data_IF_357475616217
#
_entry.id   IF_357475616217
#
_cell.length_a   1.000
_cell.length_b   1.000
_cell.length_c   1.000
_cell.angle_alpha   90.00
_cell.angle_beta   90.00
_cell.angle_gamma   90.00
#
_symmetry.space_group_name_H-M   'P 1'
#
loop_
_entity.id
_entity.type
_entity.pdbx_description
1 polymer ?
#
# COMPACT_ATOMS: atom_id res chain seq x y z
N UNK A 1 5.42 -15.00 19.95
CA UNK A 1 3.93 -14.66 19.11
C UNK A 1 3.93 -15.63 17.77
N UNK A 2 2.80 -15.42 17.66
CA UNK A 2 2.57 -17.16 16.66
C UNK A 2 1.72 -16.05 15.74
N UNK A 3 2.78 -15.86 14.56
CA UNK A 3 2.50 -15.33 13.37
C UNK A 3 1.52 -16.49 12.46
N UNK A 4 0.10 -16.54 12.80
CA UNK A 4 -0.60 -18.01 11.63
C UNK A 4 -0.51 -17.40 10.38
N UNK A 5 0.31 -17.98 9.74
CA UNK A 5 0.65 -18.14 8.12
C UNK A 5 -0.88 -18.65 7.63
N UNK A 6 -1.20 -17.39 6.85
CA UNK A 6 -2.84 -17.59 6.25
C UNK A 6 -2.51 -18.79 5.28
N UNK A 7 -3.67 -19.79 5.41
CA UNK A 7 -3.66 -20.64 4.24
C UNK A 7 -4.45 -20.47 3.10
N UNK A 8 -4.71 -19.69 2.70
CA UNK A 8 -5.23 -18.85 1.29
C UNK A 8 -4.30 -18.78 0.49
N UNK A 9 -2.94 -19.14 0.61
CA UNK A 9 -2.32 -19.69 -0.65
C UNK A 9 -1.58 -20.62 -0.95
N UNK A 10 -1.86 -21.93 0.22
CA UNK A 10 -1.35 -23.40 0.23
C UNK A 10 -1.32 -23.93 -1.04
N UNK A 11 -2.67 -23.89 -1.87
CA UNK A 11 -2.32 -24.12 -3.86
C UNK A 11 -2.20 -23.32 -4.55
N UNK A 12 -0.82 -22.51 -4.63
CA UNK A 12 -0.62 -21.40 -5.27
C UNK A 12 0.85 -22.16 -5.40
N UNK A 13 1.07 -23.01 -6.54
CA UNK A 13 2.07 -23.70 -6.88
C UNK A 13 3.53 -22.25 -7.30
N UNK A 14 4.60 -22.26 -6.83
CA UNK A 14 5.60 -21.51 -7.49
C UNK A 14 5.80 -19.87 -6.70
N UNK A 15 4.99 -19.72 -5.69
CA UNK A 15 4.90 -18.66 -5.17
C UNK A 15 6.22 -18.47 -4.33
N UNK A 16 6.86 -19.44 -3.51
CA UNK A 16 7.55 -19.29 -2.82
C UNK A 16 9.06 -18.68 -3.58
N UNK A 17 9.08 -19.34 -4.60
CA UNK A 17 10.49 -18.66 -5.43
C UNK A 17 10.00 -17.19 -5.79
N UNK A 18 8.85 -16.45 -5.82
CA UNK A 18 8.54 -15.01 -5.97
C UNK A 18 8.36 -14.52 -4.74
N UNK A 19 7.81 -14.92 -3.62
CA UNK A 19 8.23 -14.79 -1.98
C UNK A 19 9.28 -14.14 -1.86
N UNK A 20 10.40 -15.34 -1.98
CA UNK A 20 11.76 -15.17 -1.38
C UNK A 20 12.52 -14.14 -2.52
N UNK A 21 12.11 -13.92 -4.00
CA UNK A 21 13.01 -12.70 -4.39
C UNK A 21 12.23 -11.39 -4.38
N UNK A 22 10.68 -11.51 -3.93
CA UNK A 22 10.29 -10.09 -3.16
C UNK A 22 10.90 -9.50 -1.66
N UNK A 23 11.34 -10.85 -0.92
CA UNK A 23 11.72 -10.70 0.34
C UNK A 23 13.09 -9.66 0.21
N UNK A 24 14.26 -10.16 -0.86
CA UNK A 24 15.00 -9.79 -1.21
C UNK A 24 14.86 -8.08 -1.60
N UNK A 25 14.37 -8.08 -3.02
CA UNK A 25 14.28 -6.83 -3.30
C UNK A 25 13.37 -5.59 -2.42
N UNK A 26 12.13 -6.24 -1.11
CA UNK A 26 11.87 -5.57 -0.04
C UNK A 26 12.95 -5.35 1.00
N UNK A 27 13.84 -5.93 0.84
CA UNK A 27 14.86 -5.90 2.21
C UNK A 27 14.89 -5.98 3.51
N UNK A 28 13.22 -6.78 3.78
CA UNK A 28 12.56 -7.21 4.52
C UNK A 28 13.68 -8.06 5.67
N UNK A 29 14.77 -7.79 5.33
CA UNK A 29 15.53 -8.68 6.07
C UNK A 29 16.06 -7.91 7.53
N UNK A 30 16.00 -8.49 8.68
CA UNK A 30 16.12 -8.07 10.11
C UNK A 30 17.63 -7.35 10.24
N UNK A 31 18.22 -8.20 9.31
CA UNK A 31 20.11 -7.48 9.42
C UNK A 31 20.23 -6.81 9.07
N UNK A 32 19.53 -5.56 8.17
CA UNK A 32 19.85 -4.68 6.91
C UNK A 32 18.99 -3.21 7.32
N UNK A 33 19.46 -2.70 8.62
CA UNK A 33 18.97 -0.98 9.02
C UNK A 33 19.20 -0.50 8.02
N UNK A 34 18.50 -0.88 6.57
CA UNK A 34 18.15 0.18 6.10
C UNK A 34 17.39 0.97 6.01
N UNK A 35 16.62 2.29 6.91
CA UNK A 35 16.03 3.12 7.34
C UNK A 35 15.08 3.56 6.56
N UNK A 36 15.13 3.21 4.97
CA UNK A 36 15.05 3.65 4.06
C UNK A 36 13.38 3.20 3.36
N UNK A 37 12.34 4.80 3.40
CA UNK A 37 11.04 4.06 2.35
C UNK A 37 11.57 4.22 1.02
N UNK A 38 10.68 2.71 1.20
CA UNK A 38 10.72 1.87 -0.46
C UNK A 38 9.54 1.79 -1.23
N UNK A 39 9.86 2.32 -2.90
CA UNK A 39 8.19 2.11 -3.70
C UNK A 39 8.71 0.78 -5.20
N UNK A 40 7.92 -0.10 -4.69
CA UNK A 40 8.21 -0.97 -5.82
C UNK A 40 7.00 -1.10 -6.48
N UNK A 41 6.84 -0.71 -8.25
CA UNK A 41 6.23 -1.31 -9.18
C UNK A 41 5.77 -2.69 -9.73
N UNK A 42 4.74 -3.35 -9.36
CA UNK A 42 4.24 -4.26 -9.71
C UNK A 42 3.69 -4.06 -11.28
N UNK A 43 4.45 -4.73 -11.91
CA UNK A 43 3.47 -4.77 -13.69
C UNK A 43 3.80 -5.77 -14.73
N UNK A 44 2.99 -6.00 -16.11
CA UNK A 44 3.23 -6.90 -16.48
C UNK A 44 1.59 -7.45 -17.07
N UNK A 45 1.47 -8.24 -18.06
CA UNK A 45 0.21 -8.73 -18.92
C UNK A 45 -0.76 -9.34 -17.68
N UNK A 46 -2.05 -8.94 -18.41
CA UNK A 46 -3.24 -9.77 -17.15
C UNK A 46 -3.41 -10.99 -17.36
N UNK A 47 -3.64 -11.63 -15.80
CA UNK A 47 -3.64 -12.56 -15.61
C UNK A 47 -2.41 -13.20 -15.48
N UNK A 48 -1.44 -12.65 -15.25
CA UNK A 48 -0.04 -13.34 -14.63
C UNK A 48 0.16 -13.01 -13.18
N UNK A 49 -1.27 -13.37 -12.43
CA UNK A 49 -0.61 -12.96 -11.56
C UNK A 49 -0.46 -12.19 -10.30
N UNK A 50 -0.15 -10.53 -10.78
CA UNK A 50 0.25 -9.31 -10.03
C UNK A 50 -0.53 -9.15 -8.83
N UNK A 51 -2.08 -9.06 -8.45
CA UNK A 51 -2.45 -8.98 -7.61
C UNK A 51 -2.73 -9.83 -6.32
N UNK A 52 -1.96 -10.98 -7.14
CA UNK A 52 -1.63 -12.32 -6.26
C UNK A 52 -0.73 -12.29 -5.87
N UNK A 53 0.23 -12.08 -6.26
CA UNK A 53 1.50 -11.74 -5.35
C UNK A 53 1.66 -11.09 -4.58
N UNK A 54 0.80 -9.22 -5.04
CA UNK A 54 1.11 -8.51 -4.02
C UNK A 54 -0.14 -8.62 -3.14
N UNK A 55 -0.64 -9.63 -2.33
CA UNK A 55 -1.77 -10.26 -1.61
C UNK A 55 -0.57 -10.89 -1.26
N UNK A 56 0.15 -12.28 -1.42
CA UNK A 56 0.78 -12.91 -0.23
C UNK A 56 1.98 -12.02 0.11
N UNK A 57 2.49 -11.14 -0.27
CA UNK A 57 3.38 -10.31 0.08
C UNK A 57 2.52 -9.29 1.34
N UNK A 58 1.35 -8.87 0.94
CA UNK A 58 0.62 -8.28 2.52
C UNK A 58 0.46 -9.37 3.79
N UNK A 59 0.06 -10.22 3.17
CA UNK A 59 -0.61 -11.19 4.51
C UNK A 59 0.83 -11.37 5.11
N UNK A 60 1.88 -12.13 4.20
CA UNK A 60 3.09 -12.22 4.71
C UNK A 60 4.03 -11.51 5.60
N UNK A 61 3.78 -10.08 6.08
CA UNK A 61 4.81 -9.11 6.42
C UNK A 61 3.58 -8.10 6.97
N UNK A 62 2.75 -7.54 6.67
CA UNK A 62 1.39 -6.37 7.56
C UNK A 62 2.04 -6.66 8.86
N UNK A 63 2.12 -7.81 9.49
CA UNK A 63 2.41 -7.69 10.85
C UNK A 63 3.69 -7.39 11.35
N UNK A 64 4.72 -7.04 10.68
CA UNK A 64 6.08 -6.74 10.99
C UNK A 64 6.19 -4.77 10.76
N UNK A 65 5.01 -4.29 10.76
CA UNK A 65 4.69 -2.50 10.57
C UNK A 65 3.60 -1.87 11.65
N UNK A 66 3.51 -1.40 12.01
CA UNK A 66 2.85 -0.29 12.70
C UNK A 66 1.62 -0.10 11.83
N UNK A 67 1.54 0.29 11.09
CA UNK A 67 0.02 0.38 10.22
C UNK A 67 0.36 0.07 8.62
N UNK A 68 -0.63 -1.12 8.50
CA UNK A 68 -1.02 -1.42 7.04
C UNK A 68 -1.83 -1.34 6.23
N UNK A 69 -1.90 -1.24 5.40
CA UNK A 69 -3.67 -1.03 3.89
C UNK A 69 -3.07 -1.77 2.78
N UNK A 70 -3.79 -2.71 2.48
CA UNK A 70 -4.55 -3.47 1.69
C UNK A 70 -5.45 -2.44 0.55
N UNK A 71 -5.08 -1.78 -0.59
CA UNK A 71 -5.79 -0.53 -1.51
C UNK A 71 -6.33 -2.23 -2.17
N UNK A 72 -8.11 -2.37 -2.09
CA UNK A 72 -8.22 -3.35 -3.75
C UNK A 72 -8.72 -2.57 -4.61
N UNK A 73 -8.34 -2.85 -5.87
CA UNK A 73 -9.17 -1.63 -7.08
C UNK A 73 -8.86 0.01 -6.96
N UNK A 74 -8.46 -0.11 -7.12
CA UNK A 74 -8.06 1.80 -6.92
C UNK A 74 -8.55 2.22 -8.06
N UNK A 75 -8.41 1.64 -8.61
CA UNK A 75 -9.03 2.84 -10.42
C UNK A 75 -10.54 2.52 -9.95
N UNK A 76 -11.04 1.68 -9.41
CA UNK A 76 -12.54 2.10 -8.78
C UNK A 76 -12.78 3.32 -7.99
N UNK A 77 -11.74 3.50 -6.80
CA UNK A 77 -11.92 4.70 -5.68
C UNK A 77 -11.56 5.98 -6.48
N UNK A 78 -11.63 6.12 -8.03
CA UNK A 78 -11.43 6.98 -8.65
C UNK A 78 -12.66 7.32 -9.62
N UNK A 79 -13.69 7.98 -9.21
CA UNK A 79 -15.04 8.74 -9.50
C UNK A 79 -15.05 10.04 -10.25
N UNK A 80 -14.08 10.32 -10.86
CA UNK A 80 -14.09 12.07 -11.56
C UNK A 80 -15.89 12.34 -11.46
N UNK A 81 -16.07 13.33 -10.56
CA UNK A 81 -17.19 13.78 -11.04
C UNK A 81 -17.26 14.82 -12.07
N UNK A 82 -18.55 14.79 -13.30
CA UNK A 82 -18.16 15.77 -14.00
C UNK A 82 -18.54 17.32 -13.04
N UNK A 83 -17.22 18.03 -13.48
CA UNK A 83 -16.56 19.21 -13.34
C UNK A 83 -16.09 19.44 -11.42
N UNK A 84 -15.25 18.09 -11.10
CA UNK A 84 -14.38 18.39 -10.17
C UNK A 84 -13.03 18.55 -10.74
N UNK A 85 -12.31 19.20 -9.98
CA UNK A 85 -10.68 19.77 -10.02
C UNK A 85 -10.04 18.41 -9.36
N UNK A 86 -8.97 18.82 -9.43
CA UNK A 86 -7.76 17.48 -8.97
C UNK A 86 -7.42 17.68 -7.68
N UNK A 87 -7.83 19.41 -7.14
CA UNK A 87 -7.45 19.39 -5.94
C UNK A 87 -8.44 18.14 -5.39
N UNK A 88 -9.91 18.34 -5.34
CA UNK A 88 -10.62 17.99 -5.02
C UNK A 88 -10.60 15.89 -4.68
N UNK A 89 -10.57 15.58 -6.26
CA UNK A 89 -10.18 14.26 -6.45
C UNK A 89 -9.03 13.93 -5.76
N UNK A 90 -7.88 14.31 -5.37
CA UNK A 90 -7.07 14.13 -4.74
C UNK A 90 -6.98 14.05 -3.26
N UNK A 91 -7.84 15.20 -2.92
CA UNK A 91 -8.56 15.26 -1.17
C UNK A 91 -9.08 13.96 -1.01
N UNK A 92 -10.60 13.47 -1.39
CA UNK A 92 -11.23 12.05 -1.54
C UNK A 92 -10.76 11.26 -1.64
N UNK A 93 -9.57 10.98 -2.50
CA UNK A 93 -8.54 9.32 -2.36
C UNK A 93 -7.91 9.52 -1.19
N UNK A 94 -7.42 10.81 -0.47
CA UNK A 94 -6.35 10.64 0.83
C UNK A 94 -7.24 10.60 1.80
N UNK A 95 -8.10 11.24 1.59
CA UNK A 95 -9.31 10.86 3.01
C UNK A 95 -9.59 9.10 3.27
N UNK A 96 -10.01 8.49 1.79
CA UNK A 96 -10.32 7.05 1.55
C UNK A 96 -9.15 6.18 2.33
N UNK A 97 -7.93 6.76 1.52
CA UNK A 97 -6.49 6.28 2.12
C UNK A 97 -6.12 6.19 3.37
N UNK A 98 -6.04 7.50 4.00
CA UNK A 98 -5.94 7.58 5.74
C UNK A 98 -7.04 6.66 6.21
N UNK A 99 -8.61 7.20 5.51
CA UNK A 99 -9.31 6.43 6.50
C UNK A 99 -8.82 4.75 6.93
N UNK A 100 -8.69 4.00 5.82
CA UNK A 100 -8.29 2.72 6.36
C UNK A 100 -6.78 2.11 6.07
N UNK A 101 -5.87 2.87 6.46
CA UNK A 101 -4.62 2.81 7.35
C UNK A 101 -4.71 2.52 8.76
N UNK A 102 -5.48 3.86 9.14
CA UNK A 102 -5.30 4.25 10.61
C UNK A 102 -6.35 3.70 11.40
N UNK A 103 -8.00 3.23 10.42
CA UNK A 103 -8.81 1.84 10.60
C UNK A 103 -9.79 3.05 11.37
N UNK A 104 -10.23 4.61 10.86
CA UNK A 104 -10.97 5.20 11.11
C UNK A 104 -11.76 5.65 10.54
N UNK A 105 -13.09 5.13 9.97
CA UNK A 105 -14.17 5.58 9.06
C UNK A 105 -14.64 6.88 8.74
N UNK A 106 -15.00 7.88 10.24
CA UNK A 106 -15.36 8.98 10.43
C UNK A 106 -14.43 9.84 10.15
N UNK A 107 -12.96 9.84 9.88
CA UNK A 107 -12.29 10.26 9.60
C UNK A 107 -12.21 11.62 8.46
N UNK A 108 -12.94 13.05 8.91
CA UNK A 108 -12.32 13.93 7.85
C UNK A 108 -11.11 14.52 7.12
N UNK A 109 -10.36 14.92 6.94
CA UNK A 109 -9.26 15.60 6.44
C UNK A 109 -9.55 17.10 5.23
N UNK A 110 -8.87 17.77 5.92
CA UNK A 110 -9.07 19.38 5.57
C UNK A 110 -8.03 19.59 4.67
N UNK A 111 -7.50 19.24 4.07
CA UNK A 111 -5.89 19.13 3.26
C UNK A 111 -5.59 18.04 2.79
N UNK A 112 -4.51 18.33 1.54
CA UNK A 112 -3.57 17.20 0.96
C UNK A 112 -2.26 17.06 1.95
N UNK A 113 -2.14 17.40 3.23
CA UNK A 113 -0.93 16.72 3.65
C UNK A 113 -1.30 15.67 5.21
N UNK A 114 -2.75 15.37 5.27
CA UNK A 114 -2.79 14.94 6.42
C UNK A 114 -2.44 13.29 5.96
N UNK A 115 -1.61 12.61 5.34
CA UNK A 115 -1.37 11.62 5.36
C UNK A 115 0.00 11.91 6.03
N UNK A 116 0.64 12.77 5.40
CA UNK A 116 2.18 12.81 6.15
C UNK A 116 1.73 13.11 7.60
N UNK A 117 1.33 13.85 8.03
CA UNK A 117 0.95 14.37 9.64
C UNK A 117 0.55 13.37 10.06
N UNK A 118 0.22 12.22 10.10
CA UNK A 118 0.01 10.94 10.54
C UNK A 118 0.59 9.28 10.20
N UNK A 119 1.39 9.89 9.09
CA UNK A 119 2.03 8.45 9.08
C UNK A 119 3.87 8.84 9.13
N UNK A 120 4.43 9.88 9.13
CA UNK A 120 5.99 10.47 8.92
C UNK A 120 6.33 9.87 9.74
N UNK A 121 5.88 9.55 11.38
CA UNK A 121 6.68 8.64 12.69
C UNK A 121 6.38 7.05 12.48
N UNK A 122 5.19 6.84 11.37
CA UNK A 122 5.11 5.34 11.34
C UNK A 122 5.92 4.65 10.46
N UNK A 123 5.87 3.02 10.92
CA UNK A 123 6.10 2.13 9.84
C UNK A 123 5.26 1.46 9.05
N UNK A 124 5.05 1.72 8.11
CA UNK A 124 3.73 1.59 7.32
C UNK A 124 4.09 0.21 6.10
N UNK A 125 2.80 -0.12 5.89
CA UNK A 125 2.96 -1.54 4.41
C UNK A 125 1.95 -0.78 3.83
N UNK A 126 2.21 -0.17 2.40
CA UNK A 126 0.96 0.32 1.86
C UNK A 126 0.97 -0.80 0.19
N UNK A 127 -0.15 -1.58 0.13
CA UNK A 127 -0.15 -2.22 -1.13
C UNK A 127 -1.76 -1.03 -1.82
N UNK A 128 -1.62 -0.78 -3.40
CA UNK A 128 -1.81 -0.15 -4.35
C UNK A 128 -2.00 -1.03 -5.41
N UNK A 129 -3.84 -1.97 -5.47
CA UNK A 129 -3.59 -2.57 -6.37
C UNK A 129 -4.71 -2.20 -7.47
N UNK A 130 -3.98 -2.38 -8.52
CA UNK A 130 -5.25 -1.61 -9.73
C UNK A 130 -4.65 -0.27 -10.11
N UNK A 131 -3.41 0.21 -9.99
CA UNK A 131 -3.75 1.71 -10.49
C UNK A 131 -3.70 2.22 -11.62
N UNK A 132 -4.06 2.90 -12.37
CA UNK A 132 -4.67 3.43 -13.54
C UNK A 132 -3.99 4.76 -13.50
N UNK A 133 -4.40 5.51 -12.66
CA UNK A 133 -4.40 6.59 -13.14
C UNK A 133 -2.53 7.50 -12.16
N UNK A 134 -2.14 8.65 -12.55
CA UNK A 134 -0.85 9.13 -11.55
C UNK A 134 -1.80 10.16 -10.83
N UNK A 135 -2.63 10.60 -10.60
CA UNK A 135 -3.81 11.37 -9.23
C UNK A 135 -4.26 10.43 -8.55
N UNK A 136 -3.65 9.17 -8.46
CA UNK A 136 -4.38 8.08 -7.41
C UNK A 136 -2.92 8.26 -6.56
N UNK A 137 -1.45 8.02 -7.31
CA UNK A 137 -0.32 7.98 -6.34
C UNK A 137 0.10 8.69 -5.80
N UNK A 138 -0.41 10.46 -6.65
CA UNK A 138 0.23 11.73 -6.23
C UNK A 138 -0.94 11.99 -4.42
N UNK A 139 -2.26 11.17 -4.74
CA UNK A 139 -3.27 11.40 -3.28
C UNK A 139 -2.85 10.70 -2.48
N UNK A 140 -2.15 9.32 -2.22
CA UNK A 140 -1.53 8.09 -1.77
C UNK A 140 -0.33 8.39 -1.31
N UNK A 141 0.27 8.54 -2.11
CA UNK A 141 2.13 8.00 -2.01
C UNK A 141 3.03 9.15 -2.62
N UNK A 142 2.89 10.10 -2.79
CA UNK A 142 3.31 11.21 -3.76
C UNK A 142 4.89 10.97 -3.42
N UNK A 143 5.37 11.29 -2.03
CA UNK A 143 6.80 11.22 -1.87
C UNK A 143 6.59 10.27 -0.50
N UNK A 144 8.30 10.54 -0.62
CA UNK A 144 8.85 9.17 0.57
C UNK A 144 8.61 9.71 1.81
N UNK A 145 8.50 11.11 1.74
CA UNK A 145 9.11 11.77 3.45
C UNK A 145 7.18 11.71 3.95
N UNK A 146 6.27 11.11 3.29
CA UNK A 146 5.07 10.75 3.96
C UNK A 146 5.33 9.92 5.05
N UNK A 147 6.24 8.57 5.24
CA UNK A 147 5.88 7.89 5.82
C UNK A 147 7.24 7.80 6.61
N UNK A 148 7.33 7.39 7.66
CA UNK A 148 8.29 7.30 8.47
C UNK A 148 9.72 6.17 8.18
N UNK A 149 10.42 6.56 8.52
CA UNK A 149 11.53 5.31 9.04
C UNK A 149 11.15 4.53 9.88
N UNK A 150 12.08 3.21 8.78
CA UNK A 150 11.36 1.95 10.21
C UNK A 150 12.42 1.11 10.38
#
# INVERSE_FOLDING_TARGET
>A
FDSTRSRDFDDFVGMEAHMEKMDKVLELRPDLDDDQVRMIGIWGPPGIGKSTIARCLFNQHSGRFDLSVFMTNVKAMHTRPVCSDDYNVKLALQQKFVSQIINQEALKITHLGAAQERLNDKRVLVVLDNVDQLVQLEAMAKETWWFGHG
#
